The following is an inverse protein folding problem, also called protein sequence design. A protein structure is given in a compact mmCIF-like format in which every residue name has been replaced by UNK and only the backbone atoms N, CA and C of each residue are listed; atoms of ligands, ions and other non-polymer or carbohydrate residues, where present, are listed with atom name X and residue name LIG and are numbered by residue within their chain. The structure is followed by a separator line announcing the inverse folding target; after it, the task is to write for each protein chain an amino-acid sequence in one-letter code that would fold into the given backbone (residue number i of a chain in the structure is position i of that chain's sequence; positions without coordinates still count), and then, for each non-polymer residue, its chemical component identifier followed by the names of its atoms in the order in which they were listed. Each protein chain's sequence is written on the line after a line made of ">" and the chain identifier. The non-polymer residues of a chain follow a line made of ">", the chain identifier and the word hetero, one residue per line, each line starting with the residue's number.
data_IF_426023638173
#
_entry.id   IF_426023638173
#
_cell.length_a   1.000
_cell.length_b   1.000
_cell.length_c   1.000
_cell.angle_alpha   90.00
_cell.angle_beta   90.00
_cell.angle_gamma   90.00
#
_symmetry.space_group_name_H-M   'P 1'
#
loop_
_entity.id
_entity.type
_entity.pdbx_description
1 polymer ?
#
# COMPACT_ATOMS: atom_id res chain seq x y z
N UNK A 1 12.77 -6.32 -36.44
CA UNK A 1 12.29 -8.03 -35.49
C UNK A 1 12.93 -6.88 -34.16
N UNK A 2 13.03 -6.03 -33.35
CA UNK A 2 13.60 -5.80 -31.98
C UNK A 2 12.50 -6.55 -31.34
N UNK A 3 12.69 -7.43 -30.30
CA UNK A 3 12.62 -8.49 -29.42
C UNK A 3 12.35 -7.45 -28.05
N UNK A 4 10.80 -7.48 -28.06
CA UNK A 4 10.40 -6.99 -26.98
C UNK A 4 10.28 -7.62 -25.64
N UNK A 5 10.71 -7.98 -25.08
CA UNK A 5 11.55 -8.28 -23.71
C UNK A 5 10.36 -8.29 -23.20
N UNK A 6 9.20 -8.91 -22.63
CA UNK A 6 8.31 -8.26 -22.07
C UNK A 6 8.49 -8.19 -20.78
N UNK A 7 8.54 -7.14 -20.11
CA UNK A 7 8.75 -6.62 -18.71
C UNK A 7 8.01 -7.00 -18.16
N UNK A 8 7.14 -8.22 -17.44
CA UNK A 8 6.37 -8.75 -17.15
C UNK A 8 5.66 -7.96 -15.60
N UNK A 9 5.07 -7.24 -16.17
CA UNK A 9 4.49 -6.07 -15.05
C UNK A 9 3.41 -7.09 -14.22
N UNK A 10 3.43 -6.99 -12.83
CA UNK A 10 2.77 -7.62 -11.94
C UNK A 10 1.78 -6.55 -11.39
N UNK A 11 0.32 -6.70 -11.94
CA UNK A 11 -0.44 -5.88 -11.38
C UNK A 11 -1.10 -6.60 -9.58
N UNK A 12 -1.24 -5.67 -8.78
CA UNK A 12 -2.17 -6.92 -7.73
C UNK A 12 -3.16 -5.74 -7.36
N UNK A 13 -4.07 -6.24 -6.24
CA UNK A 13 -4.63 -5.58 -5.58
C UNK A 13 -4.60 -5.88 -4.18
N UNK A 14 -4.45 -5.02 -3.08
CA UNK A 14 -4.67 -4.69 -1.79
C UNK A 14 -5.79 -4.37 -1.40
N UNK A 15 -6.55 -5.11 -0.55
CA UNK A 15 -7.50 -4.60 0.30
C UNK A 15 -7.72 -3.86 1.75
N UNK A 16 -7.54 -2.75 2.18
CA UNK A 16 -8.03 -2.34 3.76
C UNK A 16 -8.66 -2.91 4.09
N UNK A 17 -9.39 -3.82 5.12
CA UNK A 17 -10.24 -4.12 5.89
C UNK A 17 -10.66 -3.81 7.09
N UNK A 18 -11.76 -3.79 7.66
CA UNK A 18 -11.56 -3.50 9.38
C UNK A 18 -12.61 -2.79 9.44
N UNK A 19 -13.24 -2.27 10.77
CA UNK A 19 -14.49 -2.19 11.71
C UNK A 19 -14.84 -0.11 10.91
N UNK A 20 -15.78 0.32 11.19
CA UNK A 20 -15.99 1.91 10.87
C UNK A 20 -14.75 2.65 11.83
N UNK A 21 -14.33 3.31 11.11
CA UNK A 21 -13.35 4.36 11.95
C UNK A 21 -12.06 3.71 12.42
N UNK A 22 -11.88 2.69 11.76
CA UNK A 22 -10.47 1.95 12.07
C UNK A 22 -9.38 2.57 11.90
N UNK A 23 -9.37 3.54 10.54
CA UNK A 23 -8.26 4.26 10.03
C UNK A 23 -7.99 3.79 8.70
N UNK A 24 -8.38 3.40 7.86
CA UNK A 24 -8.72 2.72 6.08
C UNK A 24 -7.80 3.80 5.56
N UNK A 25 -8.73 5.00 5.40
CA UNK A 25 -9.02 5.96 4.87
C UNK A 25 -7.05 6.71 5.47
N UNK A 26 -7.24 6.87 6.60
CA UNK A 26 -6.02 7.50 7.01
C UNK A 26 -4.92 6.67 6.39
N UNK A 27 -4.84 5.47 6.79
CA UNK A 27 -3.86 4.91 6.17
C UNK A 27 -2.98 5.31 4.43
N UNK A 28 -4.11 5.32 3.67
CA UNK A 28 -3.70 5.71 2.41
C UNK A 28 -3.67 7.06 1.98
N UNK A 29 -4.05 8.19 2.89
CA UNK A 29 -3.75 9.56 2.91
C UNK A 29 -2.41 9.01 3.35
N UNK A 30 -2.03 8.37 5.07
CA UNK A 30 -0.74 8.71 4.65
C UNK A 30 0.28 8.04 4.03
N UNK A 31 0.18 6.95 2.97
CA UNK A 31 0.99 6.09 2.27
C UNK A 31 0.84 7.59 0.92
N UNK A 32 0.29 7.55 0.66
CA UNK A 32 0.08 9.07 -0.49
C UNK A 32 1.04 10.39 -0.44
N UNK A 33 0.71 10.48 0.93
CA UNK A 33 1.87 11.68 1.69
C UNK A 33 2.99 11.16 1.86
N UNK A 34 3.42 10.01 1.98
CA UNK A 34 4.95 9.78 2.78
C UNK A 34 5.31 9.01 1.16
N UNK A 35 4.67 8.35 0.26
CA UNK A 35 5.53 8.15 -1.08
C UNK A 35 5.51 9.18 -2.11
N UNK A 36 6.70 8.99 -2.59
CA UNK A 36 7.10 10.29 -3.96
C UNK A 36 6.10 10.38 -5.06
N UNK A 37 5.81 11.44 -5.73
CA UNK A 37 5.09 11.77 -6.38
C UNK A 37 4.83 10.65 -7.90
N UNK A 38 6.30 10.46 -8.17
CA UNK A 38 6.91 8.90 -9.25
C UNK A 38 6.09 7.89 -8.65
N UNK A 39 6.08 7.69 -7.91
CA UNK A 39 5.50 6.04 -7.36
C UNK A 39 4.06 5.82 -6.85
N UNK A 40 3.75 7.25 -7.14
CA UNK A 40 2.02 6.81 -6.66
C UNK A 40 1.18 7.86 -7.90
N UNK A 41 -0.24 7.37 -7.63
CA UNK A 41 -1.07 8.07 -8.74
C UNK A 41 -1.82 8.65 -7.50
N UNK A 42 -3.14 9.49 -8.52
CA UNK A 42 -3.70 10.09 -7.08
C UNK A 42 -4.85 9.07 -6.16
N UNK A 43 -4.80 9.87 -5.57
CA UNK A 43 -5.95 9.33 -4.12
C UNK A 43 -7.12 9.56 -4.52
N UNK A 44 -8.13 8.60 -5.31
CA UNK A 44 -9.12 8.88 -5.68
C UNK A 44 -10.56 8.32 -5.31
N UNK A 45 -11.63 8.89 -4.55
CA UNK A 45 -12.38 8.07 -4.15
C UNK A 45 -13.61 8.12 -4.94
N UNK A 46 -13.76 6.98 -5.46
CA UNK A 46 -14.61 5.80 -6.39
C UNK A 46 -16.18 5.68 -5.79
N UNK A 47 -17.94 5.75 -6.47
CA UNK A 47 -18.89 5.46 -6.27
C UNK A 47 -19.11 4.15 -6.05
N UNK A 48 -19.65 3.77 -5.34
CA UNK A 48 -19.78 2.33 -5.65
C UNK A 48 -20.74 1.78 -6.61
N UNK A 49 -21.04 0.43 -6.70
CA UNK A 49 -22.11 0.55 -7.99
C UNK A 49 -23.17 0.27 -7.52
N UNK A 50 -22.84 -0.49 -6.51
CA UNK A 50 -24.98 -0.73 -5.64
C UNK A 50 -25.58 0.14 -5.01
N UNK A 51 -24.26 1.21 -4.69
CA UNK A 51 -24.98 2.48 -3.78
C UNK A 51 -23.84 3.09 -4.07
N UNK A 52 -24.50 4.57 -5.02
CA UNK A 52 -23.69 5.39 -5.72
C UNK A 52 -23.10 6.55 -4.61
N UNK A 53 -24.20 6.83 -3.63
CA UNK A 53 -24.11 7.75 -2.66
C UNK A 53 -23.30 6.99 -1.65
N UNK A 54 -22.49 5.94 -1.72
CA UNK A 54 -21.11 5.78 -0.96
C UNK A 54 -20.37 6.02 -1.80
N UNK A 55 -18.73 5.70 -1.51
CA UNK A 55 -17.72 5.99 -2.03
C UNK A 55 -16.23 5.13 -1.33
N UNK A 56 -15.72 4.79 -1.96
CA UNK A 56 -14.72 4.14 -1.40
C UNK A 56 -13.12 4.40 -2.46
N UNK A 57 -12.04 4.84 -1.28
CA UNK A 57 -10.78 4.84 -1.80
C UNK A 57 -9.96 4.21 -2.43
N UNK A 58 -9.52 4.23 -3.30
CA UNK A 58 -8.30 3.79 -4.57
C UNK A 58 -7.41 4.85 -4.54
N UNK A 59 -5.70 4.26 -3.89
CA UNK A 59 -4.73 4.35 -4.24
C UNK A 59 -3.99 3.46 -5.26
N UNK A 60 -3.39 3.88 -6.62
CA UNK A 60 -2.33 3.19 -7.02
C UNK A 60 -1.01 3.40 -6.87
N UNK A 61 -0.30 2.93 -6.49
CA UNK A 61 1.21 2.66 -6.01
C UNK A 61 2.37 1.84 -7.16
N UNK A 62 3.28 2.63 -7.69
CA UNK A 62 4.77 2.10 -8.22
C UNK A 62 5.56 1.50 -7.38
N UNK A 63 5.82 0.06 -6.89
CA UNK A 63 7.07 -0.03 -6.08
C UNK A 63 8.25 -0.21 -6.63
N UNK A 64 8.34 -0.05 -7.56
CA UNK A 64 9.57 -0.34 -8.88
C UNK A 64 9.46 -1.83 -9.29
N UNK A 65 11.44 -2.20 -8.88
CA UNK A 65 11.23 -3.60 -9.03
C UNK A 65 11.46 -4.57 -7.44
N UNK A 66 9.89 -5.19 -7.42
CA UNK A 66 9.95 -5.68 -5.93
C UNK A 66 10.77 -7.46 -6.06
N UNK A 67 11.81 -7.74 -6.20
CA UNK A 67 12.28 -8.92 -5.88
C UNK A 67 12.54 -9.13 -7.05
N UNK A 68 13.15 -8.19 -8.44
CA UNK A 68 13.63 -8.38 -9.76
C UNK A 68 12.22 -7.81 -10.90
N UNK A 69 10.82 -7.73 -10.42
CA UNK A 69 9.78 -7.86 -11.33
C UNK A 69 9.06 -6.32 -10.64
N UNK A 70 9.14 -5.25 -11.98
CA UNK A 70 8.12 -4.16 -12.02
C UNK A 70 6.30 -4.33 -11.13
N UNK A 71 6.51 -3.89 -9.95
CA UNK A 71 4.88 -4.10 -9.06
C UNK A 71 4.11 -3.14 -9.12
N UNK A 72 3.02 -3.01 -9.62
CA UNK A 72 2.07 -1.73 -9.50
C UNK A 72 0.83 -2.57 -8.55
N UNK A 73 0.70 -1.98 -7.41
CA UNK A 73 -0.61 -2.03 -6.65
C UNK A 73 -1.43 -1.05 -6.58
N UNK A 74 -2.77 -1.93 -6.71
CA UNK A 74 -4.31 -0.67 -6.18
C UNK A 74 -4.13 -1.26 -4.31
N UNK A 75 -4.20 0.13 -4.17
CA UNK A 75 -4.71 -0.29 -2.03
C UNK A 75 -6.26 0.51 -2.82
N UNK A 76 -6.75 -0.52 -1.96
CA UNK A 76 -8.58 -0.22 -1.90
C UNK A 76 -8.81 -0.20 -0.48
N UNK A 77 -9.20 1.32 -0.04
CA UNK A 77 -9.79 1.12 1.36
C UNK A 77 -11.78 0.59 1.25
N UNK A 78 -11.87 -0.21 1.92
CA UNK A 78 -13.32 -0.53 1.45
C UNK A 78 -14.23 0.36 2.43
N UNK A 79 -15.45 0.52 2.44
CA UNK A 79 -16.95 1.55 2.53
C UNK A 79 -16.94 0.69 4.35
N UNK A 80 -16.88 1.58 4.91
CA UNK A 80 -17.56 1.38 6.65
C UNK A 80 -18.86 1.40 6.19
N UNK A 81 -19.82 0.79 7.30
CA UNK A 81 -21.47 1.20 7.03
C UNK A 81 -22.42 -0.35 7.10
N UNK A 82 -23.59 -0.19 7.95
CA UNK A 82 -24.13 -1.11 7.62
C UNK A 82 -24.49 -2.08 6.58
N UNK A 83 -25.14 -1.21 5.58
CA UNK A 83 -25.59 -1.43 4.35
C UNK A 83 -24.75 -1.49 2.96
N UNK A 84 -23.38 -1.81 3.98
CA UNK A 84 -22.53 -1.70 2.81
C UNK A 84 -21.48 -3.33 2.34
N UNK A 85 -22.26 -4.48 2.83
CA UNK A 85 -21.92 -5.68 3.08
C UNK A 85 -21.96 -6.55 1.50
N UNK A 86 -22.75 -6.12 0.31
CA UNK A 86 -22.49 -6.32 -1.00
C UNK A 86 -21.68 -5.24 -1.57
N UNK A 87 -20.98 -4.33 -1.42
CA UNK A 87 -20.14 -3.45 -1.77
C UNK A 87 -18.83 -4.27 -1.40
N UNK A 88 -18.86 -4.17 -0.01
CA UNK A 88 -17.43 -4.70 0.69
C UNK A 88 -17.11 -6.15 -0.06
N UNK A 89 -17.81 -7.19 -0.15
CA UNK A 89 -17.88 -8.53 -0.80
C UNK A 89 -17.55 -8.10 -2.50
N UNK A 90 -17.93 -7.32 -3.05
CA UNK A 90 -17.56 -7.05 -4.59
C UNK A 90 -16.01 -6.58 -4.78
N UNK A 91 -15.25 -5.95 -3.32
CA UNK A 91 -14.09 -5.33 -3.28
C UNK A 91 -13.61 -6.71 -2.98
N UNK A 92 -13.60 -7.54 -2.72
CA UNK A 92 -12.93 -8.85 -2.27
C UNK A 92 -12.80 -9.22 -3.76
N UNK A 93 -13.32 -9.43 -4.99
CA UNK A 93 -13.23 -9.90 -5.79
C UNK A 93 -12.30 -9.68 -6.68
N UNK A 94 -11.38 -11.01 -7.07
CA UNK A 94 -9.80 -10.83 -7.23
C UNK A 94 -9.25 -9.76 -6.40
N UNK A 95 -9.28 -9.91 -5.04
CA UNK A 95 -8.26 -9.56 -4.18
C UNK A 95 -6.99 -10.45 -4.08
N UNK A 96 -5.55 -10.23 -3.91
CA UNK A 96 -4.50 -10.65 -4.18
C UNK A 96 -3.95 -10.08 -2.39
N UNK A 97 -4.12 -9.30 -1.72
CA UNK A 97 -3.35 -9.41 -0.26
C UNK A 97 -4.48 -8.48 0.09
N UNK A 98 -4.68 -8.60 1.66
CA UNK A 98 -5.18 -7.72 2.39
C UNK A 98 -4.60 -7.07 3.93
N UNK A 99 -4.62 -5.84 4.07
CA UNK A 99 -4.64 -5.41 5.15
C UNK A 99 -5.65 -5.25 6.43
N UNK A 100 -5.60 -6.21 7.49
CA UNK A 100 -6.75 -5.99 9.05
C UNK A 100 -6.34 -4.97 9.51
N UNK A 101 -6.86 -3.94 9.30
CA UNK A 101 -6.88 -2.96 10.28
C UNK A 101 -7.90 -2.76 11.35
N UNK A 102 -7.08 -2.76 12.52
CA UNK A 102 -8.08 -3.01 13.63
C UNK A 102 -8.02 -1.86 14.88
N UNK A 103 -9.24 -1.66 15.48
CA UNK A 103 -9.14 -0.29 16.25
C UNK A 103 -8.64 -0.91 17.70
N UNK A 104 -7.26 -0.94 18.27
CA UNK A 104 -6.66 -1.21 19.40
C UNK A 104 -7.25 -0.90 20.58
N UNK A 105 -8.61 0.18 20.60
CA UNK A 105 -9.26 0.28 21.76
C UNK A 105 -9.75 -0.80 22.33
N UNK A 106 -10.25 -0.94 23.73
CA UNK A 106 -10.90 -1.87 24.06
C UNK A 106 -12.32 -2.14 23.75
N UNK A 107 -12.83 -0.55 23.86
CA UNK A 107 -14.65 -0.49 23.38
C UNK A 107 -14.45 -0.83 22.04
N UNK A 108 -13.55 -1.46 20.96
CA UNK A 108 -13.87 -1.86 19.88
C UNK A 108 -13.25 -3.31 19.54
N UNK A 109 -12.99 -3.74 20.47
CA UNK A 109 -13.08 -5.32 20.09
C UNK A 109 -14.35 -6.16 19.50
N UNK A 110 -15.45 -5.94 19.95
CA UNK A 110 -16.51 -6.81 19.31
C UNK A 110 -16.63 -6.20 17.86
N UNK A 111 -16.72 -4.90 17.50
CA UNK A 111 -16.55 -4.30 16.19
C UNK A 111 -15.72 -4.96 15.25
N UNK A 112 -14.52 -5.10 16.08
CA UNK A 112 -13.19 -5.93 15.29
C UNK A 112 -13.40 -7.55 14.69
N UNK A 113 -14.28 -8.32 15.68
CA UNK A 113 -14.64 -9.61 15.72
C UNK A 113 -15.52 -9.47 14.37
N UNK A 114 -16.21 -9.07 14.64
CA UNK A 114 -17.46 -8.71 13.69
C UNK A 114 -16.94 -8.68 12.27
N UNK A 115 -16.04 -7.12 11.86
CA UNK A 115 -15.62 -6.92 10.78
C UNK A 115 -14.80 -8.20 10.57
N UNK A 116 -14.24 -8.95 11.08
CA UNK A 116 -13.48 -10.39 10.87
C UNK A 116 -14.29 -11.23 10.05
N UNK A 117 -15.38 -11.38 10.99
CA UNK A 117 -16.37 -12.77 10.67
C UNK A 117 -16.60 -12.39 9.39
N UNK A 118 -16.93 -10.88 8.96
CA UNK A 118 -17.87 -10.58 7.94
C UNK A 118 -16.26 -10.67 6.60
N UNK A 119 -15.46 -10.42 6.74
CA UNK A 119 -14.21 -11.19 5.55
C UNK A 119 -14.04 -12.36 5.14
N UNK A 120 -14.24 -13.37 6.71
CA UNK A 120 -14.09 -14.56 6.33
C UNK A 120 -15.79 -15.23 5.62
N UNK A 121 -16.28 -14.94 6.27
CA UNK A 121 -17.90 -15.16 5.12
C UNK A 121 -18.11 -15.06 4.10
N UNK A 122 -17.17 -13.63 3.41
CA UNK A 122 -17.53 -12.95 2.11
C UNK A 122 -16.29 -13.70 1.29
N UNK A 123 -15.11 -14.22 1.58
CA UNK A 123 -14.09 -14.81 0.85
C UNK A 123 -14.45 -16.28 0.73
N UNK A 124 -15.15 -16.73 1.53
CA UNK A 124 -16.19 -18.12 1.54
C UNK A 124 -17.35 -18.22 0.33
N UNK A 125 -17.70 -17.40 0.37
CA UNK A 125 -18.79 -16.96 -0.55
C UNK A 125 -18.36 -16.81 -2.19
N UNK A 126 -16.93 -16.66 -2.07
CA UNK A 126 -16.40 -16.69 -3.61
C UNK A 126 -15.55 -18.06 -3.18
N UNK A 127 -15.86 -18.82 -2.51
CA UNK A 127 -14.86 -20.35 -2.62
C UNK A 127 -13.40 -20.08 -2.01
N UNK A 128 -13.12 -19.31 -1.65
CA UNK A 128 -11.52 -18.50 -1.31
C UNK A 128 -11.28 -18.88 0.48
N UNK A 129 -10.23 -19.53 1.22
CA UNK A 129 -9.92 -19.07 2.81
C UNK A 129 -9.39 -17.82 2.92
N UNK A 130 -8.99 -17.02 4.05
CA UNK A 130 -8.61 -16.35 3.66
C UNK A 130 -7.05 -16.87 4.64
N UNK A 131 -6.40 -17.52 4.73
CA UNK A 131 -5.62 -18.65 4.58
C UNK A 131 -4.86 -18.59 3.18
N UNK A 132 -5.62 -19.15 2.33
CA UNK A 132 -4.98 -18.44 0.80
C UNK A 132 -4.33 -17.05 0.78
N UNK A 133 -4.73 -15.88 1.18
CA UNK A 133 -4.51 -15.09 0.89
C UNK A 133 -3.43 -14.12 1.79
N UNK A 134 -2.82 -13.83 0.87
CA UNK A 134 -1.50 -12.97 2.12
C UNK A 134 -2.28 -11.52 2.71
N UNK A 135 -2.41 -12.13 4.08
CA UNK A 135 -2.74 -11.41 5.11
C UNK A 135 -1.73 -10.42 6.03
N UNK A 136 -1.96 -9.57 6.28
CA UNK A 136 -1.06 -8.61 7.53
C UNK A 136 -2.22 -8.11 8.73
N UNK A 137 -1.88 -8.07 9.50
CA UNK A 137 -2.69 -7.37 10.96
C UNK A 137 -2.16 -6.10 11.31
N UNK A 138 -3.26 -5.41 11.48
CA UNK A 138 -2.00 -3.76 11.95
C UNK A 138 -3.34 -2.97 12.95
N UNK A 139 -2.54 -2.98 14.07
CA UNK A 139 -3.13 -3.07 15.41
C UNK A 139 -3.37 -1.38 15.43
N UNK A 140 -4.24 -0.51 14.81
CA UNK A 140 -3.93 0.70 14.78
C UNK A 140 -4.75 1.80 15.92
N UNK A 141 -4.38 3.24 16.29
CA UNK A 141 -5.05 3.81 16.92
C UNK A 141 -4.00 3.20 18.43
N UNK A 142 -2.86 2.67 18.46
CA UNK A 142 -1.94 2.51 19.77
C UNK A 142 -1.67 3.06 20.83
N UNK A 143 -1.83 4.42 20.29
CA UNK A 143 -1.90 5.55 21.12
C UNK A 143 -2.91 5.78 21.81
N UNK A 144 -4.03 5.40 21.79
CA UNK A 144 -5.10 5.02 22.95
C UNK A 144 -5.45 4.07 23.04
N UNK A 145 -4.51 2.52 23.29
CA UNK A 145 -5.08 1.71 23.92
C UNK A 145 -4.42 1.21 24.90
N UNK A 146 -4.94 0.37 25.88
CA UNK A 146 -4.45 0.26 26.76
C UNK A 146 -3.15 -0.81 26.54
N UNK A 147 -2.02 -1.50 27.51
CA UNK A 147 -1.30 -2.28 26.80
C UNK A 147 -1.48 -3.54 27.09
N UNK A 148 -2.37 -4.22 27.45
CA UNK A 148 -2.83 -5.48 27.29
C UNK A 148 -4.19 -5.86 26.44
N UNK A 149 -4.88 -4.56 25.68
CA UNK A 149 -5.65 -4.38 24.40
C UNK A 149 -5.64 -5.44 23.39
N UNK A 150 -4.46 -5.07 22.82
CA UNK A 150 -3.90 -5.68 21.70
C UNK A 150 -3.26 -7.33 21.50
N UNK A 151 -2.99 -7.67 22.82
CA UNK A 151 -2.70 -8.86 23.09
C UNK A 151 -3.65 -9.67 23.12
N UNK A 152 -5.53 -8.82 24.24
CA UNK A 152 -6.44 -9.71 24.41
C UNK A 152 -6.74 -9.83 22.99
N UNK A 153 -7.04 -8.33 21.95
CA UNK A 153 -7.69 -8.74 20.55
C UNK A 153 -6.83 -9.38 19.72
N UNK A 154 -5.38 -9.77 19.84
CA UNK A 154 -5.05 -10.67 18.66
C UNK A 154 -5.30 -12.42 18.99
N UNK A 155 -5.13 -12.39 20.66
CA UNK A 155 -5.84 -14.07 20.98
C UNK A 155 -7.65 -13.93 20.27
N UNK A 156 -8.58 -12.79 20.70
CA UNK A 156 -9.53 -12.86 20.16
C UNK A 156 -9.91 -13.56 18.30
N UNK A 157 -9.01 -12.87 17.99
CA UNK A 157 -9.26 -12.88 16.57
C UNK A 157 -8.65 -14.24 15.97
N UNK A 158 -7.76 -15.03 16.81
CA UNK A 158 -7.47 -16.19 16.33
C UNK A 158 -6.48 -16.05 15.03
N UNK A 159 -5.54 -15.32 15.17
CA UNK A 159 -4.97 -14.78 13.94
C UNK A 159 -3.05 -15.02 13.87
N UNK A 160 -3.06 -16.08 15.25
CA UNK A 160 -1.47 -16.54 15.88
C UNK A 160 -0.77 -16.50 14.46
N UNK A 161 -1.14 -17.11 13.05
CA UNK A 161 -0.17 -17.43 12.18
C UNK A 161 0.30 -15.95 11.36
N UNK A 162 -0.35 -14.97 11.44
CA UNK A 162 -0.80 -13.63 10.77
C UNK A 162 0.47 -12.76 11.26
N UNK A 163 1.17 -12.44 9.99
CA UNK A 163 2.28 -11.05 10.71
C UNK A 163 1.42 -9.70 10.97
N UNK A 164 1.55 -9.86 12.31
CA UNK A 164 1.05 -8.27 13.16
C UNK A 164 2.08 -6.94 13.16
N UNK A 165 1.73 -6.39 13.31
CA UNK A 165 2.07 -4.34 13.42
C UNK A 165 0.88 -3.81 14.38
N UNK A 166 2.09 -3.21 15.39
CA UNK A 166 0.79 -1.93 16.09
C UNK A 166 1.41 -0.62 15.17
N UNK A 167 0.41 0.43 15.15
CA UNK A 167 0.28 1.59 14.55
C UNK A 167 -0.42 2.36 14.89
N UNK A 168 0.03 3.77 14.34
CA UNK A 168 -0.84 5.05 14.96
C UNK A 168 -1.16 5.87 13.25
N UNK A 169 -1.73 5.57 12.61
CA UNK A 169 -1.94 5.82 11.19
C UNK A 169 -1.96 7.50 10.91
N UNK A 170 -2.31 8.06 12.09
CA UNK A 170 -1.93 9.58 11.89
C UNK A 170 -0.80 10.22 11.49
N UNK A 171 0.19 9.59 12.38
CA UNK A 171 1.72 9.79 12.97
C UNK A 171 2.35 9.27 11.92
N UNK A 172 2.25 7.99 11.19
CA UNK A 172 2.55 7.13 10.33
C UNK A 172 3.76 5.83 10.39
N UNK A 173 3.26 5.67 12.06
CA UNK A 173 4.25 4.43 12.62
C UNK A 173 3.58 3.02 11.98
N UNK A 174 4.29 2.32 12.00
CA UNK A 174 3.66 0.84 11.45
C UNK A 174 2.73 0.74 9.93
N UNK A 175 2.65 2.14 9.29
CA UNK A 175 1.87 1.99 8.36
C UNK A 175 2.28 1.67 7.30
N UNK A 176 3.72 2.30 6.64
CA UNK A 176 4.76 1.77 5.86
C UNK A 176 5.24 -0.03 6.02
N UNK A 177 5.77 -0.12 7.17
CA UNK A 177 5.54 -1.45 7.51
C UNK A 177 4.77 -2.54 7.26
N UNK A 178 2.92 -2.29 7.50
CA UNK A 178 2.23 -3.29 6.98
C UNK A 178 2.16 -3.15 5.65
N UNK A 179 2.41 -2.08 4.89
CA UNK A 179 2.06 -2.32 3.34
C UNK A 179 3.03 -2.90 2.41
N UNK A 180 4.59 -2.37 3.10
CA UNK A 180 5.73 -3.11 2.85
C UNK A 180 5.93 -4.55 2.81
N UNK A 181 5.15 -5.20 3.98
CA UNK A 181 5.12 -6.45 4.20
C UNK A 181 4.08 -7.69 3.40
N UNK A 182 2.91 -6.82 3.45
CA UNK A 182 1.46 -7.01 2.58
C UNK A 182 1.99 -7.11 0.84
N UNK A 183 2.85 -6.58 0.62
CA UNK A 183 3.34 -5.93 -0.86
C UNK A 183 4.12 -7.47 -1.29
N UNK A 184 5.38 -7.93 -0.10
CA UNK A 184 6.17 -8.63 -0.14
C UNK A 184 5.72 -10.27 -0.52
N UNK A 185 4.79 -10.07 0.67
CA UNK A 185 3.82 -11.52 0.58
C UNK A 185 3.33 -11.70 -1.02
N UNK A 186 2.40 -10.92 -1.44
CA UNK A 186 1.40 -10.89 -2.69
C UNK A 186 2.30 -11.22 -3.71
N UNK A 187 3.69 -10.56 -3.98
CA UNK A 187 4.30 -10.23 -4.73
C UNK A 187 5.21 -11.85 -4.93
N UNK A 188 5.23 -12.50 -3.52
CA UNK A 188 6.08 -13.77 -3.60
C UNK A 188 4.90 -14.68 -3.97
N UNK A 189 3.45 -14.78 -3.51
CA UNK A 189 2.65 -15.69 -3.95
C UNK A 189 1.64 -15.56 -5.21
N UNK A 190 2.12 -14.54 -6.15
CA UNK A 190 2.29 -14.62 -7.37
C UNK A 190 3.02 -14.87 -8.27
N UNK A 191 4.21 -15.15 -7.30
CA UNK A 191 4.84 -15.60 -8.47
C UNK A 191 5.07 -17.20 -8.39
N UNK A 192 4.80 -18.05 -6.89
CA UNK A 192 5.23 -19.09 -6.65
C UNK A 192 3.83 -19.95 -7.67
N UNK A 193 4.38 -20.56 -8.83
CA UNK A 193 2.95 -21.02 -9.56
C UNK A 193 2.70 -22.50 -8.67
N UNK A 194 0.79 -21.24 -8.36
CA UNK A 194 0.24 -22.39 -7.53
C UNK A 194 0.23 -23.74 -7.98
N UNK A 195 0.12 -25.56 -7.70
CA UNK A 195 0.70 -26.63 -8.16
C UNK A 195 -0.73 -27.28 -8.35
N UNK A 196 -2.11 -27.12 -9.54
CA UNK A 196 -3.07 -27.67 -9.99
C UNK A 196 -4.63 -26.67 -8.64
N UNK A 197 -5.65 -26.15 -9.41
CA UNK A 197 -6.30 -26.94 -10.17
C UNK A 197 -6.76 -26.55 -11.80
N UNK A 198 -7.49 -27.58 -12.69
CA UNK A 198 -7.88 -27.20 -14.21
C UNK A 198 -9.17 -26.60 -14.48
N UNK A 199 -9.62 -26.02 -15.54
CA UNK A 199 -9.83 -24.84 -16.06
C UNK A 199 -11.58 -25.24 -16.08
N UNK A 200 -12.43 -24.24 -15.95
CA UNK A 200 -13.90 -24.36 -15.66
C UNK A 200 -14.47 -22.82 -15.39
N UNK A 201 -14.40 -21.61 -16.52
CA UNK A 201 -15.65 -20.84 -16.63
C UNK A 201 -15.54 -19.78 -17.81
N UNK A 202 -16.14 -19.58 -19.16
CA UNK A 202 -15.56 -18.41 -20.36
C UNK A 202 -15.72 -17.23 -19.54
N UNK A 203 -14.79 -16.11 -20.07
CA UNK A 203 -14.87 -15.03 -19.41
C UNK A 203 -16.58 -14.44 -20.28
N UNK A 204 -17.01 -14.22 -18.84
CA UNK A 204 -18.21 -13.16 -18.84
C UNK A 204 -17.60 -12.33 -19.87
N UNK A 205 -18.18 -12.13 -21.19
CA UNK A 205 -17.94 -10.54 -21.45
C UNK A 205 -18.79 -9.47 -20.94
N UNK A 206 -17.28 -8.38 -20.38
CA UNK A 206 -18.20 -7.21 -20.36
C UNK A 206 -17.86 -6.28 -21.31
N UNK A 207 -19.10 -5.24 -21.73
CA UNK A 207 -18.32 -4.78 -23.07
C UNK A 207 -17.84 -3.59 -23.24
N UNK A 208 -17.04 -3.34 -24.39
CA UNK A 208 -15.32 -2.24 -24.06
C UNK A 208 -16.29 -1.25 -23.23
N UNK A 209 -14.83 -0.74 -22.70
CA UNK A 209 -14.61 0.90 -21.85
C UNK A 209 -15.55 2.04 -22.76
N UNK A 210 -16.00 2.27 -23.14
CA UNK A 210 -16.47 3.55 -23.52
C UNK A 210 -15.03 4.93 -23.49
N UNK A 211 -14.35 4.97 -24.56
CA UNK A 211 -13.32 6.18 -24.27
C UNK A 211 -13.89 7.22 -24.48
N UNK A 212 -12.72 7.89 -23.56
CA UNK A 212 -13.11 9.58 -23.24
C UNK A 212 -13.09 10.16 -24.40
N UNK A 213 -14.27 11.13 -24.69
CA UNK A 213 -14.29 12.04 -25.61
C UNK A 213 -13.33 12.97 -25.95
N UNK A 214 -12.45 12.81 -27.32
CA UNK A 214 -11.68 13.85 -27.76
C UNK A 214 -11.78 15.16 -27.01
N UNK A 215 -10.89 15.48 -26.41
CA UNK A 215 -10.19 16.93 -26.42
C UNK A 215 -9.52 17.44 -27.06
N UNK A 216 -10.01 18.50 -27.88
CA UNK A 216 -9.61 19.48 -29.01
C UNK A 216 -8.22 20.53 -28.56
N UNK A 217 -7.37 19.99 -29.57
CA UNK A 217 -5.92 20.31 -29.64
C UNK A 217 -5.99 22.12 -28.37
N UNK A 218 -4.54 21.87 -27.87
CA UNK A 218 -3.82 23.15 -27.47
C UNK A 218 -2.26 22.41 -27.35
N UNK A 219 -1.73 23.20 -28.43
CA UNK A 219 -0.25 23.18 -28.86
C UNK A 219 0.58 24.30 -27.59
N UNK A 220 1.50 23.67 -27.04
CA UNK A 220 2.29 24.51 -26.30
C UNK A 220 3.77 23.97 -26.64
N UNK A 221 5.09 24.26 -27.09
CA UNK A 221 5.95 23.70 -27.46
C UNK A 221 7.15 24.23 -26.25
N UNK A 222 8.66 23.80 -26.42
CA UNK A 222 9.98 24.07 -25.49
C UNK A 222 10.20 23.13 -23.84
N UNK A 223 11.36 23.44 -23.58
CA UNK A 223 12.49 22.83 -24.94
C UNK A 223 13.54 21.71 -24.10
N UNK A 224 13.58 21.01 -24.61
CA UNK A 224 14.75 20.08 -24.04
C UNK A 224 15.93 20.24 -23.25
N UNK A 225 16.65 19.70 -22.38
CA UNK A 225 18.25 19.23 -21.82
C UNK A 225 18.20 20.21 -20.25
N UNK A 226 18.31 19.78 -19.46
CA UNK A 226 19.10 19.59 -17.98
C UNK A 226 19.54 17.93 -18.11
N UNK A 227 20.42 17.76 -17.47
CA UNK A 227 21.25 16.47 -17.25
C UNK A 227 20.69 16.01 -16.45
N UNK A 228 20.04 14.62 -16.50
CA UNK A 228 19.66 14.02 -15.04
C UNK A 228 20.35 13.41 -14.58
N UNK A 229 21.03 13.38 -13.37
CA UNK A 229 22.10 12.90 -12.48
C UNK A 229 21.16 12.26 -11.73
N UNK A 230 21.21 10.98 -11.63
CA UNK A 230 20.88 9.74 -10.87
C UNK A 230 21.91 9.18 -9.78
N UNK A 231 21.16 9.12 -8.63
CA UNK A 231 22.16 8.42 -7.40
C UNK A 231 22.41 7.27 -7.85
N UNK A 232 23.75 6.66 -7.97
CA UNK A 232 23.81 4.98 -8.24
C UNK A 232 24.23 4.49 -7.14
N UNK A 233 25.26 5.31 -6.35
CA UNK A 233 25.70 4.70 -5.36
C UNK A 233 25.91 5.87 -3.97
N UNK A 234 25.64 5.53 -2.41
CA UNK A 234 26.12 6.36 -1.60
C UNK A 234 26.99 5.64 -0.38
N UNK A 235 28.44 5.89 0.05
CA UNK A 235 29.05 5.55 0.63
C UNK A 235 28.26 5.67 2.28
N UNK A 236 29.24 5.26 3.10
CA UNK A 236 28.76 5.46 4.48
C UNK A 236 28.95 6.39 4.89
N UNK A 237 28.00 7.17 5.60
CA UNK A 237 28.20 8.54 6.56
C UNK A 237 28.82 8.50 7.57
N UNK A 238 29.98 9.37 7.12
CA UNK A 238 30.88 9.97 8.43
C UNK A 238 30.44 11.14 9.23
N UNK A 239 30.63 10.47 10.63
CA UNK A 239 30.37 12.19 11.16
C UNK A 239 31.98 13.08 11.90
N UNK A 240 31.70 14.08 11.08
CA UNK A 240 32.98 14.73 11.19
C UNK A 240 32.53 15.58 12.67
N UNK A 241 32.90 15.92 14.02
CA UNK A 241 33.13 16.71 15.16
C UNK A 241 31.67 17.04 15.85
N UNK A 242 31.16 15.93 15.35
CA UNK A 242 29.77 15.41 16.24
C UNK A 242 28.61 16.63 15.70
N UNK A 243 28.68 16.92 14.77
CA UNK A 243 27.57 18.11 14.26
C UNK A 243 27.44 18.35 12.67
N UNK A 244 27.94 17.59 11.87
CA UNK A 244 27.89 17.94 10.38
C UNK A 244 28.29 16.20 10.36
N UNK A 245 27.64 15.45 9.08
CA UNK A 245 27.30 14.63 8.48
C UNK A 245 27.63 14.39 6.76
N UNK A 246 29.24 13.90 6.88
CA UNK A 246 29.92 13.82 5.22
C UNK A 246 28.88 12.88 4.38
N UNK A 247 28.60 12.31 3.68
CA UNK A 247 27.87 11.52 2.54
C UNK A 247 28.31 12.25 1.28
N UNK A 248 29.38 11.02 1.05
CA UNK A 248 29.97 10.65 -0.27
C UNK A 248 29.12 9.69 -1.31
N UNK A 249 28.48 10.54 -2.36
CA UNK A 249 27.86 10.26 -3.33
C UNK A 249 27.75 10.21 -4.54
N UNK A 250 27.67 9.19 -5.44
CA UNK A 250 28.61 9.23 -6.90
C UNK A 250 27.08 8.92 -7.35
N UNK A 251 26.77 10.10 -8.23
CA UNK A 251 25.86 10.00 -9.36
C UNK A 251 26.28 9.79 -10.73
N UNK A 252 25.63 9.52 -11.75
CA UNK A 252 25.39 9.02 -13.26
C UNK A 252 24.59 9.87 -13.93
N UNK A 253 25.53 10.93 -14.55
CA UNK A 253 24.84 11.36 -16.01
C UNK A 253 23.73 10.58 -16.67
N UNK A 254 23.14 11.09 -18.18
CA UNK A 254 21.95 10.56 -18.49
C UNK A 254 23.15 9.59 -19.58
N UNK A 255 24.67 10.31 -20.03
CA UNK A 255 25.39 9.12 -20.65
C UNK A 255 26.12 8.27 -19.69
N UNK A 256 25.60 8.18 -18.58
CA UNK A 256 26.67 7.10 -17.92
C UNK A 256 28.17 7.17 -17.43
N UNK A 257 28.21 8.47 -17.27
CA UNK A 257 29.09 8.70 -15.96
C UNK A 257 29.23 9.35 -15.18
N UNK A 258 30.02 8.62 -14.56
CA UNK A 258 30.04 9.00 -13.22
C UNK A 258 30.97 9.86 -12.14
N UNK A 259 29.64 10.51 -11.70
CA UNK A 259 30.45 12.04 -10.82
C UNK A 259 30.65 11.82 -9.56
N UNK A 260 31.55 11.52 -8.55
CA UNK A 260 31.52 11.49 -7.07
C UNK A 260 31.19 13.18 -6.36
N UNK A 261 30.54 13.14 -5.53
CA UNK A 261 29.77 14.32 -4.74
C UNK A 261 30.27 14.29 -3.97
N UNK A 262 30.25 14.89 -2.92
CA UNK A 262 30.11 14.94 -1.03
C UNK A 262 29.39 15.85 -0.70
N UNK A 263 28.28 15.21 0.05
CA UNK A 263 26.90 16.17 0.74
C UNK A 263 27.39 16.34 2.06
N UNK A 264 27.53 17.78 2.33
CA UNK A 264 27.87 18.31 3.65
C UNK A 264 26.66 18.23 4.10
N UNK A 265 25.81 17.70 5.49
CA UNK A 265 24.55 18.07 6.31
C UNK A 265 25.03 18.68 7.77
N UNK A 266 24.55 19.75 7.84
CA UNK A 266 24.70 20.46 9.65
C UNK A 266 23.59 20.27 10.08
N UNK A 267 23.69 19.62 11.26
CA UNK A 267 22.34 19.41 12.33
C UNK A 267 22.45 20.71 13.39
N UNK A 268 21.65 21.32 13.83
CA UNK A 268 21.10 22.26 14.06
C UNK A 268 20.14 22.14 15.19
N UNK A 269 20.96 21.66 16.52
CA UNK A 269 19.69 21.41 17.38
C UNK A 269 18.73 22.82 18.03
N UNK A 270 17.86 23.00 18.52
CA UNK A 270 17.24 23.98 19.47
C UNK A 270 16.54 23.34 20.51
N UNK A 271 17.82 23.71 21.94
CA UNK A 271 17.02 23.04 22.89
C UNK A 271 16.86 24.43 24.26
N UNK A 272 15.40 24.46 23.72
CA UNK A 272 15.12 25.59 24.79
C UNK A 272 14.80 24.64 26.36
N UNK A 273 15.19 25.00 27.75
CA UNK A 273 15.03 24.18 28.75
C UNK A 273 13.39 25.53 29.34
N UNK A 274 12.71 24.62 29.81
CA UNK A 274 11.36 24.90 30.39
C UNK A 274 11.73 25.13 32.02
N UNK A 275 11.68 26.49 32.65
CA UNK A 275 11.83 26.05 33.76
C UNK A 275 11.38 25.47 35.03
#
# INVERSE_FOLDING_TARGET
>A
MAVDYDKSELHARIVYWGPEASGKTTNLELIHRKLRSDHRGDLRSMPTRIDPSVSYEILPIELGQVSGVYTRIEIVAVPSGPDQAPTRKQLLDRVDGIVLVMDARRDRVDDNLRSFEELVAALEAYGRSIDEIPCVVQYNKRDLADPFAVEELHRKLGVDGLTAFEAVANVGTGVLQSLTTVSKLVVRALREPTPAESPAAPPVAHPPAAEPPAAVGGTSDGPPDAPSLVLISSGSPAIEAGRVLLLPLVLADSAGHEHHVEVRVEITGTRDPAP
#
